data_IF_557099070064
#
_entry.id   IF_557099070064
#
_cell.length_a   1.000
_cell.length_b   1.000
_cell.length_c   1.000
_cell.angle_alpha   90.00
_cell.angle_beta   90.00
_cell.angle_gamma   90.00
#
_symmetry.space_group_name_H-M   'P 1'
#
loop_
_entity.id
_entity.type
_entity.pdbx_description
1 polymer ?
#
# COMPACT_ATOMS: atom_id res chain seq x y z
N UNK A 1 -5.90 -10.54 -18.40
CA UNK A 1 -7.07 -9.81 -16.49
C UNK A 1 -6.31 -8.60 -17.02
N UNK A 2 -7.47 -8.30 -16.29
CA UNK A 2 -8.00 -5.87 -16.67
C UNK A 2 -6.98 -5.51 -15.57
N UNK A 3 -6.91 -4.04 -16.03
CA UNK A 3 -6.03 -2.83 -15.90
C UNK A 3 -6.08 -2.41 -14.16
N UNK A 4 -4.84 -1.85 -13.68
CA UNK A 4 -5.19 -0.10 -13.24
C UNK A 4 -3.54 0.57 -13.13
N UNK A 5 -3.52 1.11 -14.48
CA UNK A 5 -2.37 2.35 -13.95
C UNK A 5 -3.16 3.36 -13.22
N UNK A 6 -1.90 4.00 -12.19
CA UNK A 6 -2.24 5.45 -12.10
C UNK A 6 -0.61 5.85 -11.70
N UNK A 7 -0.32 6.93 -12.70
CA UNK A 7 0.57 7.79 -12.66
C UNK A 7 0.62 9.11 -11.72
N UNK A 8 1.81 8.80 -10.85
CA UNK A 8 2.01 9.70 -9.51
C UNK A 8 2.74 11.32 -10.38
N UNK A 9 1.54 12.18 -10.79
CA UNK A 9 2.22 13.46 -10.93
C UNK A 9 2.91 14.30 -10.20
N UNK A 10 3.40 15.50 -9.77
CA UNK A 10 3.71 16.06 -8.76
C UNK A 10 2.29 17.37 -8.87
N UNK A 11 0.94 17.87 -8.34
CA UNK A 11 0.80 19.05 -8.91
C UNK A 11 -0.17 19.64 -7.42
N UNK A 12 0.17 20.66 -6.82
CA UNK A 12 -0.36 20.99 -5.85
C UNK A 12 -1.57 21.39 -4.90
N UNK A 13 -1.87 21.33 -4.44
CA UNK A 13 -3.54 22.45 -4.15
C UNK A 13 -4.72 21.66 -4.09
N UNK A 14 -4.96 20.03 -3.84
CA UNK A 14 -6.16 19.68 -3.27
C UNK A 14 -5.43 18.37 -3.20
N UNK A 15 -5.42 17.60 -1.65
CA UNK A 15 -5.15 15.97 -1.30
C UNK A 15 -6.55 15.21 -1.76
N UNK A 16 -6.58 14.76 -2.68
CA UNK A 16 -8.07 13.83 -3.52
C UNK A 16 -7.46 12.51 -2.54
N UNK A 17 -8.55 12.61 -1.62
CA UNK A 17 -8.85 11.50 -0.35
C UNK A 17 -8.09 9.45 -1.33
N UNK A 18 -7.48 9.83 -2.16
CA UNK A 18 -7.21 8.52 -2.73
C UNK A 18 -5.42 8.49 -2.96
N UNK A 19 -4.80 8.54 -1.62
CA UNK A 19 -3.24 7.57 -2.08
C UNK A 19 -2.82 6.84 -1.18
N UNK A 20 -4.18 5.75 -0.56
CA UNK A 20 -3.47 4.78 -0.12
C UNK A 20 -2.42 4.40 -0.76
N UNK A 21 -1.23 4.38 0.43
CA UNK A 21 0.14 4.05 -0.84
C UNK A 21 -0.01 2.89 -1.55
N UNK A 22 -0.17 2.93 -2.78
CA UNK A 22 -0.73 1.78 -3.31
C UNK A 22 0.92 0.91 -3.99
N UNK A 23 2.03 1.61 -3.56
CA UNK A 23 3.21 1.01 -3.14
C UNK A 23 3.39 0.54 -1.98
N UNK A 24 2.84 0.95 -0.94
CA UNK A 24 2.69 -0.14 0.32
C UNK A 24 1.72 -1.06 0.61
N UNK A 25 0.50 -1.08 -0.16
CA UNK A 25 -0.69 -1.50 -0.12
C UNK A 25 -0.34 -3.03 -1.23
N UNK A 26 0.35 -2.53 -2.11
CA UNK A 26 1.07 -3.71 -3.44
C UNK A 26 2.08 -4.51 -2.90
N UNK A 27 3.08 -3.87 -2.52
CA UNK A 27 3.72 -4.80 -1.85
C UNK A 27 3.25 -5.80 -0.45
N UNK A 28 2.41 -5.36 0.33
CA UNK A 28 1.96 -6.35 1.31
C UNK A 28 1.20 -7.32 0.62
N UNK A 29 0.04 -7.04 -0.68
CA UNK A 29 -0.31 -7.85 -1.34
C UNK A 29 0.37 -8.94 -2.37
N UNK A 30 1.13 -8.51 -2.52
CA UNK A 30 2.07 -9.12 -3.73
C UNK A 30 3.29 -10.30 -2.36
N UNK A 31 3.40 -10.15 -1.05
CA UNK A 31 3.30 -10.84 -0.30
C UNK A 31 2.75 -11.89 0.13
N UNK A 32 1.42 -11.32 0.70
CA UNK A 32 0.68 -12.29 0.72
C UNK A 32 0.46 -13.35 -0.24
N UNK A 33 0.19 -12.97 -1.88
CA UNK A 33 0.28 -13.89 -2.72
C UNK A 33 1.48 -14.48 -2.44
N UNK A 34 2.70 -14.08 -2.71
CA UNK A 34 4.04 -14.87 -3.14
C UNK A 34 4.70 -15.63 -1.98
N UNK A 35 3.78 -15.57 -0.68
CA UNK A 35 4.67 -16.54 0.08
C UNK A 35 3.65 -17.77 0.69
N UNK A 36 4.43 -18.80 0.63
CA UNK A 36 3.95 -20.16 1.19
C UNK A 36 4.38 -20.01 2.60
N UNK A 37 3.52 -20.06 3.34
CA UNK A 37 3.08 -20.31 5.24
C UNK A 37 1.84 -19.41 5.55
N UNK A 38 2.42 -18.67 7.02
CA UNK A 38 1.43 -17.63 7.50
C UNK A 38 1.65 -16.36 7.46
N UNK A 39 0.74 -16.00 6.63
CA UNK A 39 1.00 -14.79 5.59
C UNK A 39 1.50 -13.44 6.54
N UNK A 40 0.33 -13.64 7.86
CA UNK A 40 0.47 -12.22 8.71
C UNK A 40 1.75 -12.52 9.54
N UNK A 41 2.71 -13.77 9.67
CA UNK A 41 4.25 -13.44 9.85
C UNK A 41 5.17 -12.91 8.79
N UNK A 42 4.81 -13.65 7.56
CA UNK A 42 5.97 -13.15 6.66
C UNK A 42 5.35 -12.08 6.48
N UNK A 43 4.84 -11.60 5.57
CA UNK A 43 4.69 -10.12 5.71
C UNK A 43 4.19 -9.07 6.58
N UNK A 44 4.79 -9.05 8.29
CA UNK A 44 4.66 -8.17 9.22
C UNK A 44 4.96 -7.16 8.89
N UNK A 45 6.44 -7.11 8.70
CA UNK A 45 6.77 -5.63 8.53
C UNK A 45 6.56 -4.91 7.53
N UNK A 46 5.95 -5.76 6.64
CA UNK A 46 5.18 -4.80 5.14
C UNK A 46 3.76 -4.33 5.53
N UNK A 47 2.84 -5.22 6.75
CA UNK A 47 1.65 -4.82 6.98
C UNK A 47 1.74 -3.82 8.31
N UNK A 48 3.00 -3.68 9.30
CA UNK A 48 3.09 -2.50 9.94
C UNK A 48 3.43 -1.22 8.91
N UNK A 49 4.16 -1.45 8.02
CA UNK A 49 4.83 -0.40 7.31
C UNK A 49 3.60 -0.02 6.81
N UNK A 50 2.88 -0.13 5.83
CA UNK A 50 1.11 -0.01 6.11
C UNK A 50 0.69 0.78 6.28
N UNK A 51 0.32 0.27 7.64
CA UNK A 51 0.01 0.62 8.91
C UNK A 51 0.12 2.11 9.66
N UNK A 52 1.31 2.17 9.47
CA UNK A 52 2.11 2.89 10.00
C UNK A 52 1.58 4.54 8.78
N UNK A 53 2.30 4.02 7.98
CA UNK A 53 1.54 5.23 6.66
C UNK A 53 0.30 5.68 6.54
N UNK A 54 -0.84 4.63 7.07
CA UNK A 54 -2.03 5.05 6.78
C UNK A 54 -2.53 5.62 8.15
N UNK A 55 -1.80 5.45 9.36
CA UNK A 55 -2.42 6.07 10.41
C UNK A 55 -1.32 7.98 10.69
N UNK A 56 -0.27 8.16 9.94
CA UNK A 56 0.24 9.04 9.89
C UNK A 56 -0.72 10.16 8.72
N UNK A 57 -1.32 9.78 7.89
CA UNK A 57 -2.19 10.40 6.62
C UNK A 57 -3.39 10.45 7.20
N UNK A 58 -4.09 10.25 8.45
CA UNK A 58 -5.35 10.17 9.38
C UNK A 58 -5.23 11.31 10.41
N UNK A 59 -3.90 11.41 10.57
CA UNK A 59 -3.97 12.83 12.02
C UNK A 59 -3.46 14.04 10.92
#
# INVERSE_FOLDING_TARGET
MAESKKNVDPSEEKPKPCCVCLETKKARDDCMVSKEGDPLIMCKELIEAHRQYVLIWIS
#
